data_IF_345692092152
#
_entry.id   IF_345692092152
#
_cell.length_a   1.000
_cell.length_b   1.000
_cell.length_c   1.000
_cell.angle_alpha   90.00
_cell.angle_beta   90.00
_cell.angle_gamma   90.00
#
_symmetry.space_group_name_H-M   'P 1'
#
loop_
_entity.id
_entity.type
_entity.pdbx_description
1 polymer ?
#
# COMPACT_ATOMS: atom_id res chain seq x y z
N UNK A 1 2.47 8.76 12.73
CA UNK A 1 2.46 7.58 13.71
C UNK A 1 2.41 7.01 13.27
N UNK A 2 3.20 5.68 13.89
CA UNK A 2 3.58 3.91 13.24
C UNK A 2 3.06 3.16 14.97
N UNK A 3 2.23 2.83 14.46
CA UNK A 3 0.92 1.91 15.31
C UNK A 3 1.03 0.43 15.12
N UNK A 4 0.53 -0.16 16.10
CA UNK A 4 0.70 -2.01 16.06
C UNK A 4 -0.79 -2.16 15.60
N UNK A 5 -1.44 -3.41 15.83
CA UNK A 5 -2.50 -4.43 15.24
C UNK A 5 -3.34 -4.19 16.43
N UNK A 6 -3.01 -4.75 17.73
CA UNK A 6 -3.82 -5.26 18.70
C UNK A 6 -5.00 -3.29 19.52
N UNK A 7 -6.19 -3.54 19.57
CA UNK A 7 -7.15 -2.90 19.81
C UNK A 7 -6.55 -1.66 20.55
N UNK A 8 -5.80 -2.11 21.60
CA UNK A 8 -5.14 -0.65 22.13
C UNK A 8 -3.81 -0.51 21.44
N UNK A 9 -3.26 -0.79 20.91
CA UNK A 9 -2.44 0.14 19.60
C UNK A 9 -3.05 1.07 19.09
N UNK A 10 -4.52 0.65 18.57
CA UNK A 10 -5.12 1.16 17.72
C UNK A 10 -5.63 2.82 18.51
N UNK A 11 -5.91 2.28 19.51
CA UNK A 11 -6.86 3.14 20.72
C UNK A 11 -5.22 4.43 21.15
N UNK A 12 -4.34 3.93 21.66
CA UNK A 12 -2.71 4.62 22.12
C UNK A 12 -2.83 5.35 21.08
N UNK A 13 -2.74 4.87 19.73
CA UNK A 13 -1.79 5.73 18.59
C UNK A 13 -2.75 6.88 18.07
N UNK A 14 -3.84 6.75 18.48
CA UNK A 14 -5.20 8.10 18.36
C UNK A 14 -4.57 8.68 19.31
N UNK A 15 -4.67 8.25 20.63
CA UNK A 15 -4.29 9.27 21.89
C UNK A 15 -2.87 10.19 21.45
N UNK A 16 -2.07 9.71 21.27
CA UNK A 16 -0.98 10.28 20.93
C UNK A 16 -0.80 11.33 20.03
N UNK A 17 -1.78 11.02 18.29
CA UNK A 17 -1.97 12.01 17.42
C UNK A 17 -2.75 13.23 18.37
N UNK A 18 -3.83 13.11 18.80
CA UNK A 18 -4.65 13.66 19.73
C UNK A 18 -3.71 14.89 19.95
N UNK A 19 -2.75 14.42 20.86
CA UNK A 19 -1.66 14.97 21.91
C UNK A 19 -0.95 16.21 21.10
N UNK A 20 -0.36 15.52 20.10
CA UNK A 20 0.27 16.07 18.86
C UNK A 20 -0.43 17.28 18.43
N UNK A 21 -1.41 17.19 18.31
CA UNK A 21 -2.32 18.18 17.14
C UNK A 21 -2.55 19.28 18.14
N UNK A 22 -2.71 19.20 19.63
CA UNK A 22 -3.12 20.15 21.17
C UNK A 22 -1.81 20.51 21.02
N UNK A 23 -0.85 20.10 20.66
CA UNK A 23 0.47 20.85 21.64
C UNK A 23 1.02 21.42 19.72
N UNK A 24 0.55 21.50 18.50
CA UNK A 24 1.22 21.92 17.45
C UNK A 24 2.47 21.03 16.78
N UNK A 25 2.63 19.76 17.42
CA UNK A 25 3.53 18.95 16.96
C UNK A 25 3.02 18.01 15.67
N UNK A 26 4.30 17.85 15.07
CA UNK A 26 4.20 17.35 13.54
C UNK A 26 5.03 16.14 13.31
N UNK A 27 5.26 15.42 14.50
CA UNK A 27 6.83 14.35 14.31
C UNK A 27 5.67 12.72 14.08
N UNK A 28 6.82 11.99 13.64
CA UNK A 28 6.47 10.45 13.37
C UNK A 28 7.25 10.07 14.82
N UNK A 29 5.94 10.28 15.56
CA UNK A 29 6.34 8.97 16.29
C UNK A 29 5.92 7.33 16.70
N UNK A 30 6.75 6.39 16.85
CA UNK A 30 6.54 5.32 16.63
C UNK A 30 5.72 4.55 18.22
N UNK A 31 4.91 4.38 17.84
CA UNK A 31 3.68 3.82 19.23
C UNK A 31 4.27 1.92 18.70
N UNK A 32 4.43 1.32 18.65
CA UNK A 32 4.50 -0.13 17.87
C UNK A 32 6.31 -0.43 18.14
N UNK A 33 6.66 -0.08 19.93
CA UNK A 33 8.59 0.13 19.74
C UNK A 33 8.87 -1.39 19.88
N UNK A 34 7.68 -2.46 20.09
CA UNK A 34 8.11 -3.64 20.35
C UNK A 34 8.62 -4.22 19.02
N UNK A 35 8.44 -3.94 18.02
CA UNK A 35 8.14 -4.13 16.37
C UNK A 35 9.25 -3.55 15.46
N UNK A 36 9.19 -2.16 15.60
CA UNK A 36 9.90 -1.36 14.73
C UNK A 36 10.93 -0.58 15.45
N UNK A 37 12.05 -0.15 14.99
CA UNK A 37 12.37 0.44 15.45
C UNK A 37 13.06 1.91 14.43
N UNK A 38 13.37 2.72 14.69
CA UNK A 38 13.52 4.26 14.15
C UNK A 38 14.52 3.85 13.17
N UNK A 39 15.46 3.00 12.97
CA UNK A 39 16.25 2.59 11.86
C UNK A 39 15.96 1.35 10.89
N UNK A 40 14.73 0.68 11.21
CA UNK A 40 13.72 -0.53 10.42
C UNK A 40 14.76 -1.53 10.39
N UNK A 41 14.50 -2.38 9.47
CA UNK A 41 15.45 -3.56 9.02
C UNK A 41 16.70 -3.17 8.14
N UNK A 42 17.81 -3.21 8.70
CA UNK A 42 18.60 -2.57 7.82
C UNK A 42 19.14 -3.65 6.45
N UNK A 43 19.00 -4.87 6.82
CA UNK A 43 19.61 -5.93 6.20
C UNK A 43 18.23 -5.97 5.14
N UNK A 44 17.02 -5.77 5.25
CA UNK A 44 16.02 -5.96 4.33
C UNK A 44 15.61 -4.55 3.41
N UNK A 45 16.78 -3.07 3.82
CA UNK A 45 16.63 -2.62 3.01
C UNK A 45 17.70 -2.66 1.94
N UNK A 46 18.76 -3.15 2.64
CA UNK A 46 20.20 -3.40 1.58
C UNK A 46 19.70 -4.39 0.24
N UNK A 47 18.73 -5.18 0.76
CA UNK A 47 18.55 -6.53 0.14
C UNK A 47 17.26 -5.71 -1.37
N UNK A 48 16.53 -5.01 -0.86
CA UNK A 48 15.72 -4.36 -1.64
C UNK A 48 16.84 -3.16 -2.68
N UNK A 49 17.54 -2.35 -2.06
CA UNK A 49 18.19 -1.46 -2.85
C UNK A 49 19.08 -2.20 -3.60
N UNK A 50 19.69 -3.50 -3.27
CA UNK A 50 20.65 -3.90 -4.24
C UNK A 50 19.96 -5.16 -5.53
N UNK A 51 18.49 -5.70 -5.08
CA UNK A 51 17.83 -6.15 -6.49
C UNK A 51 16.52 -5.27 -7.08
N UNK A 52 16.47 -4.61 -6.42
CA UNK A 52 15.25 -3.25 -6.73
C UNK A 52 16.01 -1.57 -6.78
N UNK A 53 15.34 -1.19 -8.30
CA UNK A 53 14.77 0.28 -8.28
C UNK A 53 13.50 1.13 -8.47
N UNK A 54 13.83 2.17 -8.18
CA UNK A 54 12.60 2.90 -8.76
C UNK A 54 12.19 3.13 -10.19
N UNK A 55 10.70 2.38 -10.16
CA UNK A 55 9.93 2.51 -11.37
C UNK A 55 9.31 4.28 -11.58
N UNK A 56 9.86 4.53 -12.75
CA UNK A 56 9.43 6.33 -12.62
C UNK A 56 7.55 6.14 -12.85
N UNK A 57 7.30 5.16 -13.39
CA UNK A 57 5.16 5.48 -13.60
C UNK A 57 5.35 4.24 -13.51
N UNK A 58 3.72 4.11 -12.60
CA UNK A 58 3.09 3.28 -12.36
C UNK A 58 0.92 3.30 -11.79
N UNK A 59 0.73 2.63 -12.35
CA UNK A 59 -0.66 2.58 -11.95
C UNK A 59 -1.37 2.01 -10.92
N UNK A 60 -1.43 2.24 -10.11
CA UNK A 60 -2.01 1.64 -8.95
C UNK A 60 -3.21 1.81 -9.17
N UNK A 61 -4.08 0.56 -9.13
CA UNK A 61 -5.77 0.16 -9.21
C UNK A 61 -6.42 0.85 -8.21
N UNK A 62 -7.60 1.71 -9.22
CA UNK A 62 -8.15 2.65 -8.11
C UNK A 62 -8.00 3.61 -7.79
N UNK A 63 -6.18 4.08 -7.93
CA UNK A 63 -6.18 5.33 -7.57
C UNK A 63 -5.25 5.96 -8.53
N UNK A 64 -4.96 5.53 -9.93
CA UNK A 64 -4.45 6.05 -10.97
C UNK A 64 -2.94 6.02 -10.91
N UNK A 65 -2.37 6.74 -11.95
CA UNK A 65 -0.75 6.85 -11.85
C UNK A 65 -0.30 7.68 -10.65
N UNK A 66 0.65 7.42 -9.76
CA UNK A 66 1.56 8.16 -8.74
C UNK A 66 2.79 7.64 -9.42
N UNK A 67 3.65 9.04 -9.62
CA UNK A 67 5.02 8.87 -9.72
C UNK A 67 6.04 8.16 -8.57
N UNK A 68 7.17 7.58 -8.65
CA UNK A 68 7.99 6.89 -7.85
C UNK A 68 7.24 6.12 -6.99
N UNK A 69 6.25 5.34 -7.43
CA UNK A 69 5.45 4.51 -6.05
C UNK A 69 5.50 2.99 -6.51
N UNK A 70 6.31 2.84 -7.64
CA UNK A 70 6.65 1.19 -7.21
C UNK A 70 8.13 1.08 -7.89
N UNK A 71 8.54 -0.03 -7.43
CA UNK A 71 9.54 -0.78 -7.79
C UNK A 71 10.00 -1.81 -9.30
N UNK A 72 10.99 -1.86 -9.59
CA UNK A 72 11.16 -2.30 -10.78
C UNK A 72 12.45 -3.76 -10.81
N UNK A 73 12.87 -4.89 -11.21
CA UNK A 73 14.10 -5.34 -10.55
C UNK A 73 14.88 -5.08 -11.73
N UNK A 74 16.40 -5.00 -10.96
CA UNK A 74 17.19 -3.88 -11.98
C UNK A 74 17.76 -4.85 -12.54
N UNK A 75 18.63 -4.28 -14.05
CA UNK A 75 18.98 -4.87 -14.97
C UNK A 75 19.81 -6.16 -14.69
N UNK A 76 20.88 -6.51 -13.74
CA UNK A 76 21.84 -6.97 -13.52
C UNK A 76 21.09 -8.39 -12.23
N UNK A 77 19.95 -8.31 -12.41
CA UNK A 77 18.58 -9.11 -12.31
C UNK A 77 17.51 -9.43 -12.92
N UNK A 78 17.66 -9.58 -14.27
CA UNK A 78 16.84 -9.36 -15.38
C UNK A 78 16.42 -10.99 -15.96
N UNK A 79 17.44 -11.65 -15.88
CA UNK A 79 17.42 -13.41 -15.86
C UNK A 79 16.28 -13.59 -14.71
N UNK A 80 15.71 -12.90 -13.63
CA UNK A 80 14.59 -13.46 -12.83
C UNK A 80 12.87 -12.22 -13.43
N UNK A 81 13.14 -11.69 -14.26
CA UNK A 81 12.22 -10.59 -14.29
C UNK A 81 11.37 -10.92 -15.49
N UNK A 82 10.22 -11.65 -15.18
CA UNK A 82 8.85 -11.79 -15.81
C UNK A 82 8.61 -11.28 -16.80
N UNK A 83 8.44 -9.94 -16.68
CA UNK A 83 8.34 -9.21 -17.83
C UNK A 83 9.68 -8.81 -18.92
N UNK A 84 10.59 -8.97 -18.60
CA UNK A 84 11.74 -9.28 -19.92
C UNK A 84 12.11 -10.37 -20.56
N UNK A 85 11.50 -11.62 -19.78
CA UNK A 85 11.20 -12.96 -20.20
C UNK A 85 9.92 -13.26 -21.15
N UNK A 86 9.18 -12.57 -21.11
CA UNK A 86 7.69 -12.78 -21.44
C UNK A 86 7.01 -11.76 -22.29
N UNK A 87 6.62 -12.00 -23.89
CA UNK A 87 6.44 -10.61 -24.52
C UNK A 87 4.29 -10.89 -24.01
N UNK A 88 4.37 -10.16 -22.75
CA UNK A 88 3.32 -10.41 -22.59
C UNK A 88 2.53 -8.80 -23.24
N UNK A 89 0.98 -8.88 -23.87
CA UNK A 89 0.31 -8.12 -24.53
C UNK A 89 0.11 -6.77 -23.44
N UNK A 90 0.34 -5.55 -23.67
CA UNK A 90 -0.22 -4.61 -22.37
C UNK A 90 -1.81 -4.70 -22.14
N UNK A 91 -1.83 -5.36 -21.19
CA UNK A 91 -3.20 -4.67 -20.95
C UNK A 91 -3.93 -3.84 -19.78
N UNK A 92 -4.72 -2.83 -20.21
CA UNK A 92 -5.10 -2.15 -19.10
C UNK A 92 -6.65 -2.86 -18.31
N UNK A 93 -6.27 -3.27 -16.64
CA UNK A 93 -7.56 -2.92 -15.93
C UNK A 93 -8.82 -2.58 -16.23
N UNK A 94 -9.68 -3.35 -16.85
CA UNK A 94 -10.76 -2.36 -17.12
C UNK A 94 -11.80 -2.56 -15.34
N UNK A 95 -11.77 -1.48 -14.99
CA UNK A 95 -12.61 -1.49 -13.68
C UNK A 95 -14.30 -1.57 -13.86
N UNK A 96 -14.74 -2.76 -13.36
CA UNK A 96 -16.21 -2.39 -13.47
C UNK A 96 -16.77 -0.89 -13.38
N UNK A 97 -17.86 -0.54 -14.05
CA UNK A 97 -18.69 0.97 -13.55
C UNK A 97 -18.89 1.02 -12.15
N UNK A 98 -19.86 -0.13 -11.69
CA UNK A 98 -20.39 -0.16 -10.33
C UNK A 98 -18.98 -0.33 -9.32
N UNK A 99 -18.07 -0.60 -9.59
CA UNK A 99 -17.16 -0.64 -8.48
C UNK A 99 -16.73 0.73 -8.01
N UNK A 100 -16.59 0.88 -6.43
CA UNK A 100 -16.69 1.96 -5.54
C UNK A 100 -14.78 1.80 -4.80
N UNK A 101 -14.39 0.74 -5.42
CA UNK A 101 -12.87 -0.01 -4.78
C UNK A 101 -12.21 1.40 -4.83
N UNK A 102 -12.21 1.89 -5.89
CA UNK A 102 -11.02 3.45 -5.74
C UNK A 102 -11.75 4.59 -4.76
N UNK A 103 -12.90 4.80 -4.23
CA UNK A 103 -13.43 5.92 -3.19
C UNK A 103 -13.18 5.12 -1.77
N UNK A 104 -12.95 3.50 -1.80
CA UNK A 104 -12.94 3.07 -0.62
C UNK A 104 -11.51 2.97 -0.18
N UNK A 105 -10.28 3.03 -1.33
CA UNK A 105 -9.11 2.94 -0.94
C UNK A 105 -8.57 4.64 -0.61
N UNK A 106 -9.78 5.57 -0.90
CA UNK A 106 -9.03 6.54 -0.43
C UNK A 106 -9.80 7.29 0.47
N UNK A 107 -10.15 6.38 1.71
CA UNK A 107 -10.88 6.52 2.36
C UNK A 107 -12.48 7.55 2.25
N UNK A 108 -12.75 8.03 0.92
CA UNK A 108 -14.12 8.55 0.83
C UNK A 108 -15.46 8.00 0.87
N UNK A 109 -15.11 6.41 0.64
CA UNK A 109 -16.54 6.00 1.10
C UNK A 109 -16.15 5.08 2.15
N UNK A 110 -16.74 4.72 3.30
CA UNK A 110 -16.64 3.22 3.80
C UNK A 110 -17.41 2.10 3.48
N UNK A 111 -17.25 1.19 4.14
CA UNK A 111 -17.60 -0.15 3.58
C UNK A 111 -19.43 -0.59 4.24
N UNK A 112 -20.47 0.09 3.89
CA UNK A 112 -21.47 -0.58 3.86
C UNK A 112 -21.69 -0.99 2.36
N UNK A 113 -22.07 -2.18 2.55
CA UNK A 113 -22.31 -2.81 1.41
C UNK A 113 -22.01 -2.35 0.10
N UNK A 114 -20.90 -2.24 -0.68
CA UNK A 114 -20.37 -1.54 -2.08
C UNK A 114 -21.93 -2.55 -3.10
N UNK A 115 -22.51 -1.94 -3.39
CA UNK A 115 -23.81 -2.41 -4.47
C UNK A 115 -22.32 -3.36 -5.51
N UNK A 116 -21.89 -3.33 -5.84
CA UNK A 116 -20.73 -4.58 -6.54
C UNK A 116 -20.33 -5.56 -5.55
N UNK A 117 -20.09 -5.24 -4.76
CA UNK A 117 -20.20 -7.09 -3.56
C UNK A 117 -21.29 -7.93 -3.40
N UNK A 118 -22.22 -7.21 -3.12
CA UNK A 118 -23.27 -8.02 -3.47
C UNK A 118 -23.82 -8.66 -4.14
N UNK A 119 -23.84 -8.24 -5.65
CA UNK A 119 -24.40 -8.56 -7.31
C UNK A 119 -23.44 -9.56 -7.61
N UNK A 120 -22.19 -8.85 -8.02
CA UNK A 120 -21.19 -10.05 -8.85
C UNK A 120 -19.56 -9.92 -8.00
N UNK A 121 -19.75 -9.93 -6.87
CA UNK A 121 -18.63 -10.80 -5.90
C UNK A 121 -19.22 -11.28 -4.59
N UNK A 122 -19.68 -12.48 -4.91
CA UNK A 122 -19.65 -13.33 -3.88
C UNK A 122 -18.52 -14.33 -3.53
N UNK A 123 -18.02 -14.74 -2.76
CA UNK A 123 -16.95 -15.44 -2.12
C UNK A 123 -17.53 -16.84 -2.77
N UNK A 124 -18.08 -17.51 -3.57
CA UNK A 124 -18.06 -18.86 -4.17
C UNK A 124 -18.31 -18.19 -5.17
N UNK A 125 -16.83 -17.90 -6.36
CA UNK A 125 -16.86 -18.28 -7.60
C UNK A 125 -15.57 -19.07 -7.75
N UNK A 126 -16.50 -20.22 -8.35
CA UNK A 126 -15.46 -21.26 -8.88
C UNK A 126 -15.27 -21.24 -10.24
#
# INVERSE_FOLDING_TARGET
MIAGFEPLDVLHSILMLIEQINQHRYEVEIQYTRAVTPVGNVQSQQLMAEVFELRSHFEWRGLGSIPASALQIKAKYEQFDAEKKFQLPDSKGIEHKQCDCGAILRGIKNQPIANCLQKYVHPKIR
#
